data_IF_749668119077
#
_entry.id   IF_749668119077
#
_cell.length_a   1.000
_cell.length_b   1.000
_cell.length_c   1.000
_cell.angle_alpha   90.00
_cell.angle_beta   90.00
_cell.angle_gamma   90.00
#
_symmetry.space_group_name_H-M   'P 1'
#
loop_
_entity.id
_entity.type
_entity.pdbx_description
1 polymer ?
#
# COMPACT_ATOMS: atom_id res chain seq x y z
N UNK A 1 -14.80 -23.84 -12.55
CA UNK A 1 -13.58 -23.40 -11.81
C UNK A 1 -12.34 -22.49 -12.95
N UNK A 2 -12.65 -21.13 -13.24
CA UNK A 2 -11.31 -21.32 -14.42
C UNK A 2 -10.90 -19.47 -13.79
N UNK A 3 -9.37 -20.46 -13.43
CA UNK A 3 -8.68 -19.18 -12.97
C UNK A 3 -7.54 -18.85 -13.99
N UNK A 4 -7.42 -17.43 -14.32
CA UNK A 4 -6.89 -16.83 -15.00
C UNK A 4 -5.62 -16.03 -14.94
N UNK A 5 -4.67 -16.87 -15.07
CA UNK A 5 -3.24 -16.17 -14.94
C UNK A 5 -2.94 -14.81 -15.51
N UNK A 6 -1.83 -13.89 -14.66
CA UNK A 6 -1.66 -12.79 -15.20
C UNK A 6 -1.19 -12.56 -16.60
N UNK A 7 -1.76 -11.99 -17.45
CA UNK A 7 -1.66 -11.27 -18.94
C UNK A 7 -1.98 -9.81 -18.66
N UNK A 8 -1.60 -8.48 -18.54
CA UNK A 8 -1.66 -7.44 -18.83
C UNK A 8 -2.26 -6.97 -20.66
N UNK A 9 -3.55 -6.66 -20.42
CA UNK A 9 -4.70 -6.51 -19.57
C UNK A 9 -5.13 -7.93 -19.46
N UNK A 10 -5.61 -7.88 -18.17
CA UNK A 10 -6.52 -9.36 -17.67
C UNK A 10 -7.93 -9.39 -18.76
N UNK A 11 -7.44 -11.28 -19.82
CA UNK A 11 -8.83 -11.77 -20.15
C UNK A 11 -9.56 -11.96 -19.46
N UNK A 12 -10.65 -10.96 -18.93
CA UNK A 12 -11.68 -11.78 -18.12
C UNK A 12 -12.66 -11.89 -19.09
N UNK A 13 -12.96 -11.05 -19.92
CA UNK A 13 -14.54 -10.95 -20.48
C UNK A 13 -14.92 -12.81 -21.18
N UNK A 14 -13.73 -13.01 -21.58
CA UNK A 14 -13.33 -14.41 -22.14
C UNK A 14 -13.91 -15.70 -21.09
N UNK A 15 -14.28 -15.43 -19.85
CA UNK A 15 -14.34 -16.71 -18.78
C UNK A 15 -15.92 -16.47 -18.69
N UNK A 16 -16.20 -17.69 -19.44
CA UNK A 16 -18.03 -17.83 -18.52
C UNK A 16 -17.94 -19.24 -17.59
N UNK A 17 -18.20 -18.97 -16.53
CA UNK A 17 -18.75 -19.75 -15.37
C UNK A 17 -19.35 -19.37 -14.26
N UNK A 18 -19.80 -20.60 -13.14
CA UNK A 18 -20.74 -19.88 -12.22
C UNK A 18 -20.44 -18.95 -11.23
N UNK A 19 -18.77 -19.30 -11.34
CA UNK A 19 -18.22 -17.97 -10.61
C UNK A 19 -17.06 -17.86 -11.41
N UNK A 20 -16.56 -16.34 -12.06
CA UNK A 20 -15.73 -16.13 -12.15
C UNK A 20 -14.11 -15.26 -11.41
N UNK A 21 -13.45 -16.20 -10.62
CA UNK A 21 -12.77 -15.95 -9.85
C UNK A 21 -11.31 -15.21 -10.57
N UNK A 22 -10.71 -14.00 -10.35
CA UNK A 22 -9.26 -13.59 -10.77
C UNK A 22 -8.20 -13.95 -9.74
N UNK A 23 -7.42 -15.01 -9.88
CA UNK A 23 -6.58 -15.48 -8.94
C UNK A 23 -5.78 -14.62 -8.35
N UNK A 24 -4.98 -14.44 -7.04
CA UNK A 24 -3.66 -13.97 -6.52
C UNK A 24 -3.34 -12.33 -7.38
N UNK A 25 -4.66 -11.48 -7.82
CA UNK A 25 -4.18 -10.84 -8.60
C UNK A 25 -3.01 -9.58 -7.50
N UNK A 26 -2.01 -8.71 -8.45
CA UNK A 26 -0.88 -8.26 -7.93
C UNK A 26 -1.35 -6.93 -8.55
N UNK A 27 -0.50 -5.98 -7.69
CA UNK A 27 -0.37 -4.83 -8.52
C UNK A 27 0.56 -3.70 -8.10
N UNK A 28 0.83 -2.55 -8.24
CA UNK A 28 1.90 -2.09 -7.39
C UNK A 28 1.99 -0.18 -7.25
N UNK A 29 1.36 0.11 -8.05
CA UNK A 29 0.57 1.55 -8.03
C UNK A 29 -0.66 2.32 -7.70
N UNK A 30 -0.82 3.25 -7.14
CA UNK A 30 -1.96 3.72 -6.79
C UNK A 30 -2.76 4.18 -7.81
N UNK A 31 -2.55 4.21 -8.90
CA UNK A 31 -3.81 4.61 -9.79
C UNK A 31 -4.28 3.05 -10.74
N UNK A 32 -5.07 2.76 -11.14
CA UNK A 32 -5.38 1.61 -11.94
C UNK A 32 -6.45 1.66 -13.25
N UNK A 33 -5.90 1.33 -14.28
CA UNK A 33 -6.48 1.59 -15.55
C UNK A 33 -7.94 1.42 -15.93
N UNK A 34 -9.06 2.58 -16.07
CA UNK A 34 -10.25 2.44 -15.63
C UNK A 34 -11.03 1.76 -16.68
N UNK A 35 -10.49 1.32 -17.93
CA UNK A 35 -10.73 0.11 -18.75
C UNK A 35 -10.88 -1.46 -17.93
N UNK A 36 -9.90 -1.66 -17.28
CA UNK A 36 -9.80 -3.11 -16.60
C UNK A 36 -10.76 -2.72 -15.30
N UNK A 37 -10.96 -1.85 -14.22
CA UNK A 37 -12.03 -1.50 -13.39
C UNK A 37 -13.10 -2.36 -14.17
N UNK A 38 -13.79 -1.41 -15.19
CA UNK A 38 -15.16 -1.69 -15.77
C UNK A 38 -14.71 -3.30 -16.18
N UNK A 39 -13.83 -3.53 -16.50
CA UNK A 39 -13.89 -5.53 -17.50
C UNK A 39 -13.93 -6.29 -16.00
N UNK A 40 -13.64 -6.10 -14.97
CA UNK A 40 -13.25 -6.40 -13.74
C UNK A 40 -15.09 -6.22 -13.06
N UNK A 41 -15.71 -5.15 -12.60
CA UNK A 41 -16.69 -5.35 -12.72
C UNK A 41 -18.19 -5.95 -13.26
N UNK A 42 -17.72 -6.06 -14.26
CA UNK A 42 -18.52 -6.90 -15.61
C UNK A 42 -18.68 -7.80 -15.93
N UNK A 43 -17.64 -8.71 -15.27
CA UNK A 43 -17.45 -9.92 -15.82
C UNK A 43 -16.51 -10.81 -14.62
N UNK A 44 -15.90 -10.29 -13.55
CA UNK A 44 -15.78 -11.08 -11.94
C UNK A 44 -16.43 -11.29 -11.59
N UNK A 45 -17.08 -12.79 -10.61
CA UNK A 45 -18.04 -12.57 -9.54
C UNK A 45 -16.68 -12.07 -8.41
N UNK A 46 -16.11 -12.00 -8.35
CA UNK A 46 -14.83 -11.60 -7.48
C UNK A 46 -13.56 -11.75 -7.37
N UNK A 47 -12.52 -11.13 -6.77
CA UNK A 47 -11.22 -11.21 -6.59
C UNK A 47 -10.32 -11.64 -5.74
N UNK A 48 -9.39 -12.24 -6.03
CA UNK A 48 -8.24 -12.46 -4.38
C UNK A 48 -6.91 -11.71 -5.33
N UNK A 49 -6.72 -11.15 -3.79
CA UNK A 49 -5.80 -10.33 -4.06
C UNK A 49 -4.48 -11.01 -3.18
N UNK A 50 -3.13 -10.56 -3.64
CA UNK A 50 -1.87 -10.73 -3.17
C UNK A 50 -1.30 -10.13 -1.76
N UNK A 51 -1.99 -8.90 -1.48
CA UNK A 51 -1.85 -7.98 -0.26
C UNK A 51 -3.44 -7.06 0.15
N UNK A 52 -2.95 -6.52 1.14
CA UNK A 52 -4.27 -5.67 1.60
C UNK A 52 -4.06 -4.29 0.77
N UNK A 53 -2.74 -4.12 0.89
CA UNK A 53 -2.64 -3.04 -0.07
C UNK A 53 -3.06 -3.20 -1.58
N UNK A 54 -2.59 -4.05 -2.53
CA UNK A 54 -3.71 -4.02 -3.57
C UNK A 54 -5.01 -4.26 -3.58
N UNK A 55 -5.64 -4.46 -2.37
CA UNK A 55 -6.88 -5.01 -2.13
C UNK A 55 -7.27 -3.49 -2.05
N UNK A 56 -6.56 -2.21 -0.99
CA UNK A 56 -6.96 -0.93 -0.93
C UNK A 56 -6.81 -0.20 -2.41
N UNK A 57 -6.15 -0.25 -3.18
CA UNK A 57 -5.24 -0.19 -4.68
C UNK A 57 -6.65 -0.38 -5.34
N UNK A 58 -7.27 -1.35 -5.83
CA UNK A 58 -8.35 -1.80 -6.23
C UNK A 58 -9.60 -1.13 -6.03
N UNK A 59 -10.10 -0.96 -4.87
CA UNK A 59 -11.43 -0.50 -3.97
C UNK A 59 -11.29 0.88 -4.29
N UNK A 60 -10.61 1.48 -4.41
CA UNK A 60 -10.32 3.30 -4.34
C UNK A 60 -9.88 3.72 -5.68
N UNK A 61 -9.89 2.90 -6.92
CA UNK A 61 -10.18 2.87 -8.20
C UNK A 61 -11.52 2.42 -8.41
N UNK A 62 -12.40 1.73 -7.88
CA UNK A 62 -13.95 1.75 -8.18
C UNK A 62 -13.93 0.30 -8.35
N UNK A 63 -13.62 -0.44 -8.47
CA UNK A 63 -13.88 -2.50 -8.39
C UNK A 63 -14.32 -2.59 -6.64
N UNK A 64 -15.80 -2.87 -7.16
CA UNK A 64 -16.56 -2.93 -6.16
C UNK A 64 -17.31 -4.66 -6.05
N UNK A 65 -16.55 -5.11 -6.68
CA UNK A 65 -16.99 -6.64 -7.07
C UNK A 65 -16.47 -7.25 -5.73
N UNK A 66 -17.01 -8.14 -4.87
CA UNK A 66 -16.16 -8.73 -3.91
C UNK A 66 -14.73 -9.25 -3.98
N UNK A 67 -13.47 -8.56 -3.24
CA UNK A 67 -12.50 -8.79 -2.82
C UNK A 67 -11.89 -9.46 -1.51
N UNK A 68 -10.95 -10.29 -1.77
CA UNK A 68 -10.27 -11.13 -0.50
C UNK A 68 -8.90 -11.33 -0.54
N UNK A 69 -7.95 -10.88 0.50
CA UNK A 69 -6.48 -10.99 0.33
C UNK A 69 -6.59 -12.29 0.98
N UNK A 70 -5.97 -13.17 -0.62
CA UNK A 70 -5.33 -14.64 -0.39
C UNK A 70 -3.89 -14.67 0.37
N UNK A 71 -3.30 -13.46 0.28
CA UNK A 71 -1.19 -13.82 -0.08
C UNK A 71 -0.65 -14.32 -1.06
N UNK A 72 0.45 -15.03 -1.20
CA UNK A 72 1.26 -15.52 -1.46
C UNK A 72 1.70 -16.60 -0.56
N UNK A 73 2.53 -17.96 -1.15
CA UNK A 73 2.72 -18.91 -0.48
C UNK A 73 4.60 -18.80 -0.62
N UNK A 74 5.13 -19.22 0.14
CA UNK A 74 6.31 -19.23 0.78
C UNK A 74 7.17 -20.67 0.99
N UNK A 75 6.13 -21.65 0.84
CA UNK A 75 6.74 -22.70 1.83
C UNK A 75 7.82 -23.98 0.64
N UNK A 76 7.09 -23.20 -0.93
CA UNK A 76 7.94 -24.03 -1.77
C UNK A 76 9.72 -23.94 -1.37
N UNK A 77 10.02 -22.59 -0.94
CA UNK A 77 11.76 -22.68 -1.04
C UNK A 77 12.05 -23.59 0.39
N UNK A 78 11.38 -24.34 1.01
CA UNK A 78 11.58 -25.34 2.32
C UNK A 78 12.18 -26.50 0.99
N UNK A 79 11.57 -26.66 0.42
CA UNK A 79 11.83 -28.09 -0.74
C UNK A 79 12.88 -28.15 -1.53
N UNK A 80 13.30 -27.32 -1.90
CA UNK A 80 14.80 -26.94 -2.64
C UNK A 80 15.92 -26.99 -1.82
N UNK A 81 16.73 -28.05 -2.40
CA UNK A 81 18.36 -27.85 -1.83
C UNK A 81 19.38 -26.72 -2.31
N UNK A 82 19.75 -26.45 -1.51
CA UNK A 82 20.96 -25.41 -1.82
C UNK A 82 21.89 -26.00 -2.42
N UNK A 83 22.47 -25.56 -3.27
CA UNK A 83 23.87 -26.55 -4.21
C UNK A 83 25.08 -26.38 -3.56
N UNK A 84 25.70 -27.02 -2.85
CA UNK A 84 27.50 -26.81 -2.54
C UNK A 84 28.48 -26.23 -3.25
N UNK A 85 28.00 -25.84 -4.59
CA UNK A 85 29.09 -25.71 -5.94
C UNK A 85 28.58 -23.67 -5.87
N UNK A 86 27.60 -23.24 -5.23
CA UNK A 86 27.42 -21.86 -5.50
C UNK A 86 28.53 -20.76 -4.27
N UNK A 87 29.20 -20.78 -4.63
CA UNK A 87 30.51 -19.63 -3.64
C UNK A 87 30.39 -18.55 -4.07
N UNK A 88 30.30 -17.48 -3.25
CA UNK A 88 29.85 -16.10 -3.43
C UNK A 88 31.54 -15.10 -3.42
N UNK A 89 32.35 -14.47 -4.12
CA UNK A 89 33.55 -14.09 -3.97
C UNK A 89 33.71 -13.69 -2.52
N UNK A 90 35.28 -13.81 -2.18
CA UNK A 90 35.42 -13.82 -0.63
C UNK A 90 34.42 -13.45 0.44
N UNK A 91 35.18 -13.54 1.48
CA UNK A 91 34.33 -13.63 2.79
C UNK A 91 34.00 -11.92 3.14
N UNK A 92 33.47 -11.58 2.58
CA UNK A 92 32.71 -9.68 2.61
C UNK A 92 31.49 -10.06 2.75
N UNK A 93 30.96 -9.53 3.60
CA UNK A 93 29.54 -8.80 3.87
C UNK A 93 28.84 -8.60 2.70
N UNK A 94 27.33 -9.62 2.25
CA UNK A 94 27.03 -9.26 1.19
C UNK A 94 25.46 -9.38 1.62
N UNK A 95 25.38 -8.40 0.45
CA UNK A 95 23.96 -7.32 0.58
C UNK A 95 23.09 -8.09 -0.86
N UNK A 96 22.54 -8.67 -0.83
CA UNK A 96 21.62 -9.01 -2.28
C UNK A 96 20.09 -8.18 -2.34
N UNK A 97 20.18 -8.02 -3.87
CA UNK A 97 19.07 -7.33 -3.90
C UNK A 97 18.43 -8.57 -5.69
N UNK A 98 17.16 -9.59 -5.51
CA UNK A 98 16.98 -9.62 -6.63
C UNK A 98 15.57 -8.77 -7.04
N UNK A 99 15.87 -8.41 -8.50
CA UNK A 99 14.57 -8.43 -8.91
C UNK A 99 14.69 -7.79 -10.27
N UNK A 100 13.92 -7.86 -11.30
CA UNK A 100 14.09 -7.31 -12.85
C UNK A 100 14.63 -5.89 -13.02
N UNK A 101 14.95 -5.24 -12.07
CA UNK A 101 15.43 -3.60 -12.23
C UNK A 101 14.68 -2.86 -13.05
N UNK A 102 13.51 -3.35 -12.80
CA UNK A 102 12.37 -1.93 -13.51
C UNK A 102 12.64 -0.97 -12.84
N UNK A 103 12.47 0.07 -13.15
CA UNK A 103 12.11 1.48 -12.33
C UNK A 103 11.41 1.66 -10.63
N UNK A 104 10.64 0.94 -10.90
CA UNK A 104 9.94 0.86 -9.18
C UNK A 104 10.63 0.00 -8.41
N UNK A 105 11.43 -1.41 -8.87
CA UNK A 105 12.52 -1.69 -7.83
C UNK A 105 13.76 -1.24 -6.78
N UNK A 106 13.77 0.38 -7.02
CA UNK A 106 14.77 1.40 -6.80
C UNK A 106 16.15 1.20 -6.65
N UNK A 107 16.77 0.37 -8.03
CA UNK A 107 18.10 0.14 -8.52
C UNK A 107 19.04 1.68 -8.15
N UNK A 108 18.11 2.83 -8.47
CA UNK A 108 19.25 3.98 -8.39
C UNK A 108 19.22 4.34 -7.26
N UNK A 109 18.28 4.22 -6.41
CA UNK A 109 18.24 4.56 -4.85
C UNK A 109 18.74 3.46 -4.10
N UNK A 110 19.48 2.36 -4.33
CA UNK A 110 20.03 1.53 -3.94
C UNK A 110 21.71 1.66 -4.04
N UNK A 111 21.50 1.80 -5.62
CA UNK A 111 23.23 2.13 -5.64
C UNK A 111 23.47 3.91 -5.05
N UNK A 112 22.61 4.63 -5.14
CA UNK A 112 22.81 6.02 -4.15
C UNK A 112 23.36 5.41 -2.52
N UNK A 113 22.31 5.04 -2.11
CA UNK A 113 22.33 4.38 -0.85
C UNK A 113 23.54 4.10 -0.44
N UNK A 114 24.02 3.02 -1.20
CA UNK A 114 25.30 2.05 -1.06
C UNK A 114 26.78 2.57 -1.33
N UNK A 115 26.70 3.68 -2.58
CA UNK A 115 28.02 4.77 -2.86
C UNK A 115 27.92 4.97 -1.67
N UNK A 116 27.09 5.88 -1.19
CA UNK A 116 27.14 7.07 0.20
C UNK A 116 27.71 6.12 1.22
N UNK A 117 27.29 4.52 1.77
CA UNK A 117 27.94 3.83 2.74
C UNK A 117 29.32 3.54 2.70
N UNK A 118 29.32 3.34 1.56
CA UNK A 118 30.58 2.11 1.79
C UNK A 118 31.70 2.71 0.36
N UNK A 119 32.58 2.37 0.47
CA UNK A 119 34.21 2.61 -0.78
C UNK A 119 34.50 1.48 -1.00
N UNK A 120 35.93 1.22 -1.59
CA UNK A 120 36.47 0.13 -1.98
C UNK A 120 37.33 -0.39 -1.38
N UNK A 121 37.36 0.19 0.25
CA UNK A 121 37.84 -0.58 1.50
C UNK A 121 37.23 -1.19 2.22
N UNK A 122 35.81 -0.68 2.23
CA UNK A 122 35.05 -1.81 2.93
C UNK A 122 35.19 -3.28 2.42
N UNK A 123 34.82 -4.19 3.92
CA UNK A 123 34.97 -5.74 3.63
C UNK A 123 33.60 -5.92 2.84
N UNK A 124 33.03 -5.23 2.38
CA UNK A 124 31.20 -5.41 1.65
C UNK A 124 31.21 -5.50 0.17
N UNK A 125 30.00 -6.22 -0.05
CA UNK A 125 29.70 -6.33 -1.34
C UNK A 125 28.29 -6.38 -1.64
N UNK A 126 27.76 -5.60 -2.45
CA UNK A 126 26.32 -5.66 -2.96
C UNK A 126 26.33 -6.21 -4.18
N UNK A 127 25.18 -7.63 -4.18
CA UNK A 127 24.91 -8.65 -5.01
C UNK A 127 23.85 -7.99 -5.66
N UNK A 128 23.46 -7.78 -7.48
CA UNK A 128 22.31 -7.62 -7.84
C UNK A 128 22.27 -8.93 -8.84
N UNK A 129 20.75 -9.73 -8.19
CA UNK A 129 20.47 -10.92 -9.43
C UNK A 129 19.31 -10.06 -10.33
N UNK A 130 19.49 -10.52 -11.19
CA UNK A 130 18.59 -9.76 -12.35
C UNK A 130 18.94 -11.04 -13.58
N UNK A 131 17.68 -10.55 -14.67
CA UNK A 131 17.77 -10.85 -16.21
C UNK A 131 17.60 -9.75 -17.17
N UNK A 132 18.35 -10.18 -18.20
CA UNK A 132 18.28 -9.30 -19.43
C UNK A 132 16.31 -8.91 -19.70
N UNK A 133 15.74 -7.39 -19.84
CA UNK A 133 14.70 -6.89 -20.31
C UNK A 133 14.89 -5.17 -20.55
N UNK A 134 13.84 -5.21 -21.78
CA UNK A 134 13.93 -3.43 -21.81
C UNK A 134 14.01 -2.24 -20.92
N UNK A 135 13.48 -2.47 -19.75
CA UNK A 135 13.74 -1.89 -18.65
C UNK A 135 15.10 -1.72 -17.99
N UNK A 136 15.70 -2.60 -17.84
CA UNK A 136 17.09 -3.01 -17.00
C UNK A 136 18.14 -2.85 -17.83
N UNK A 137 18.08 -1.31 -17.30
CA UNK A 137 19.71 -0.51 -17.14
C UNK A 137 20.43 -0.42 -15.90
N UNK A 138 20.34 -1.30 -15.04
CA UNK A 138 21.51 -2.03 -13.90
C UNK A 138 22.79 -1.47 -14.35
N UNK A 139 23.41 -1.79 -15.61
CA UNK A 139 24.55 -1.73 -15.47
C UNK A 139 25.11 0.00 -16.38
N UNK A 140 24.01 0.35 -17.11
CA UNK A 140 24.43 1.75 -17.17
C UNK A 140 24.36 2.64 -16.35
N UNK A 141 23.65 2.64 -15.47
CA UNK A 141 23.20 3.08 -13.74
C UNK A 141 24.93 2.95 -12.91
N UNK A 142 25.16 1.85 -12.68
CA UNK A 142 26.36 1.30 -12.11
C UNK A 142 27.58 2.02 -12.79
N UNK A 143 27.80 2.08 -14.08
CA UNK A 143 28.62 2.77 -14.38
C UNK A 143 28.89 4.12 -14.26
N UNK A 144 27.33 5.06 -14.33
CA UNK A 144 27.59 6.29 -13.79
C UNK A 144 28.11 6.54 -12.58
N UNK A 145 27.71 5.87 -11.57
CA UNK A 145 28.36 5.79 -10.09
C UNK A 145 29.50 5.71 -9.84
N UNK A 146 30.30 4.33 -10.30
CA UNK A 146 31.14 4.82 -10.66
C UNK A 146 32.07 5.59 -11.24
N UNK A 147 32.12 6.11 -11.99
CA UNK A 147 33.08 7.22 -12.75
C UNK A 147 32.31 8.71 -11.71
N UNK A 148 31.28 9.11 -11.00
CA UNK A 148 31.52 9.70 -9.70
C UNK A 148 32.04 9.90 -8.83
N UNK A 149 32.31 8.61 -8.27
CA UNK A 149 33.24 7.88 -7.14
C UNK A 149 34.62 8.19 -7.35
N UNK A 150 36.17 8.03 -6.16
CA UNK A 150 36.90 8.19 -6.00
C UNK A 150 37.41 6.78 -5.73
N UNK A 151 36.03 6.26 -4.81
CA UNK A 151 37.05 4.89 -4.33
C UNK A 151 35.68 4.15 -4.19
N UNK A 152 35.35 3.78 -5.41
CA UNK A 152 33.49 2.91 -5.75
C UNK A 152 33.82 1.63 -4.72
N UNK A 153 32.63 1.20 -4.25
CA UNK A 153 32.53 0.43 -3.58
C UNK A 153 32.34 -0.97 -4.21
N UNK A 154 32.31 -2.35 -4.25
CA UNK A 154 32.49 -3.59 -5.18
C UNK A 154 30.85 -3.83 -4.78
N UNK A 155 30.28 -4.27 -6.55
CA UNK A 155 29.50 -4.52 -7.26
C UNK A 155 29.38 -6.01 -7.78
N UNK A 156 28.64 -6.49 -7.88
CA UNK A 156 28.64 -7.83 -8.34
C UNK A 156 27.39 -8.09 -9.21
N UNK A 157 26.97 -7.99 -10.24
CA UNK A 157 25.59 -8.23 -11.05
C UNK A 157 25.56 -9.73 -11.48
N UNK A 158 24.12 -10.71 -11.56
CA UNK A 158 24.57 -11.70 -11.57
C UNK A 158 23.01 -11.52 -12.77
N UNK A 159 23.16 -11.37 -14.43
CA UNK A 159 22.48 -11.18 -14.63
C UNK A 159 22.10 -12.79 -15.96
N UNK A 160 22.47 -13.81 -15.66
CA UNK A 160 22.27 -14.95 -16.05
C UNK A 160 21.35 -15.75 -15.49
N UNK A 161 20.68 -16.88 -15.97
CA UNK A 161 20.11 -17.67 -15.00
C UNK A 161 20.53 -18.18 -14.34
N UNK A 162 20.05 -18.32 -13.35
CA UNK A 162 20.26 -19.26 -12.28
C UNK A 162 19.18 -20.68 -11.67
N UNK A 163 19.36 -21.63 -11.75
CA UNK A 163 18.82 -22.84 -10.94
C UNK A 163 18.19 -22.12 -9.70
N UNK A 164 17.04 -22.85 -9.15
CA UNK A 164 16.45 -22.78 -8.06
C UNK A 164 16.97 -22.86 -7.17
N UNK A 165 18.06 -23.82 -7.10
CA UNK A 165 19.12 -24.60 -5.96
C UNK A 165 20.27 -23.23 -5.74
N UNK A 166 20.44 -22.91 -6.93
CA UNK A 166 21.28 -21.61 -7.08
C UNK A 166 20.88 -20.10 -6.34
N UNK A 167 20.26 -19.79 -6.28
CA UNK A 167 18.88 -18.88 -6.09
C UNK A 167 18.85 -18.73 -4.63
N UNK A 168 18.15 -20.51 -3.82
CA UNK A 168 18.39 -20.61 -2.59
C UNK A 168 19.74 -20.03 -1.74
N UNK A 169 21.01 -20.48 -2.69
CA UNK A 169 22.23 -20.70 -2.28
C UNK A 169 22.77 -19.08 -2.26
N UNK A 170 21.93 -18.62 -3.30
CA UNK A 170 22.29 -17.37 -3.48
C UNK A 170 21.72 -16.46 -1.84
N UNK A 171 20.67 -16.65 -1.76
CA UNK A 171 19.69 -16.27 -0.34
C UNK A 171 20.75 -16.93 1.21
N UNK A 172 20.85 -18.08 1.33
CA UNK A 172 22.25 -18.19 2.22
C UNK A 172 23.29 -17.84 2.09
N UNK A 173 23.95 -17.51 1.33
CA UNK A 173 25.24 -16.88 1.47
C UNK A 173 25.30 -15.66 1.46
N UNK A 174 24.15 -14.63 1.34
CA UNK A 174 24.11 -13.14 1.65
C UNK A 174 23.51 -13.13 3.09
N UNK A 175 24.10 -11.96 3.71
CA UNK A 175 23.98 -11.53 5.01
C UNK A 175 22.66 -10.83 5.43
N UNK A 176 22.24 -9.46 4.04
CA UNK A 176 21.09 -9.46 4.11
C UNK A 176 20.70 -9.58 3.00
N UNK A 177 19.28 -8.77 2.50
CA UNK A 177 18.27 -9.04 1.35
C UNK A 177 18.12 -7.18 1.69
N UNK A 178 18.47 -6.51 0.42
CA UNK A 178 18.00 -5.18 0.20
C UNK A 178 17.03 -4.71 -1.22
N UNK A 179 15.53 -4.26 -0.33
CA UNK A 179 14.42 -4.35 -1.68
C UNK A 179 13.51 -2.96 -1.24
N UNK A 180 14.38 -1.93 -1.67
CA UNK A 180 13.88 -0.38 -1.54
C UNK A 180 13.10 -0.02 -3.20
N UNK A 181 11.96 -0.86 -3.24
CA UNK A 181 11.00 -1.05 -4.10
C UNK A 181 9.84 0.41 -3.79
N UNK A 182 9.71 1.52 -4.53
CA UNK A 182 8.63 2.24 -4.51
C UNK A 182 7.05 1.58 -4.88
N UNK A 183 7.06 0.33 -5.11
CA UNK A 183 5.52 -0.05 -4.83
C UNK A 183 5.97 -1.59 -5.37
N UNK A 184 4.75 -2.77 -4.56
CA UNK A 184 4.63 -4.26 -4.78
C UNK A 184 3.68 -4.89 -4.07
N UNK A 185 3.11 -5.38 -5.08
CA UNK A 185 2.14 -6.17 -5.26
C UNK A 185 2.18 -7.20 -3.68
N UNK A 186 3.55 -7.66 -3.18
CA UNK A 186 3.62 -8.92 -2.11
C UNK A 186 4.97 -8.41 -1.75
N UNK A 187 6.18 -8.79 -2.91
CA UNK A 187 7.37 -8.52 -2.66
C UNK A 187 7.75 -10.41 -1.83
N UNK A 188 7.88 -10.88 -3.18
CA UNK A 188 8.21 -12.42 -2.75
C UNK A 188 9.53 -12.56 -2.42
N UNK A 189 10.58 -12.28 -3.43
CA UNK A 189 12.02 -12.13 -2.76
C UNK A 189 12.32 -11.52 -1.41
N UNK A 190 11.63 -10.85 -0.94
CA UNK A 190 12.21 -10.51 0.95
C UNK A 190 10.98 -11.22 1.53
N UNK A 191 9.57 -12.14 1.46
CA UNK A 191 8.82 -13.08 1.84
C UNK A 191 9.89 -14.04 2.02
N UNK A 192 10.29 -15.00 0.97
CA UNK A 192 11.36 -16.38 0.82
C UNK A 192 12.47 -15.98 1.46
N UNK A 193 13.33 -14.56 1.71
CA UNK A 193 14.44 -14.56 2.74
C UNK A 193 14.35 -14.26 4.08
N UNK A 194 12.80 -13.82 4.19
CA UNK A 194 12.25 -14.03 6.12
C UNK A 194 12.40 -15.52 6.00
N UNK A 195 12.16 -16.15 5.29
CA UNK A 195 11.74 -17.87 5.39
C UNK A 195 12.84 -18.47 5.31
N UNK A 196 14.37 -18.19 4.91
CA UNK A 196 15.41 -18.63 5.17
C UNK A 196 16.02 -18.16 6.21
N UNK A 197 15.64 -16.86 6.93
CA UNK A 197 15.86 -16.43 7.76
C UNK A 197 17.13 -15.46 7.60
N UNK A 198 17.46 -14.85 6.62
CA UNK A 198 17.93 -14.03 5.72
C UNK A 198 17.48 -12.69 6.35
N UNK A 199 18.12 -11.52 6.97
CA UNK A 199 17.96 -10.28 7.60
C UNK A 199 17.23 -8.97 5.88
N UNK A 200 16.05 -8.32 6.13
CA UNK A 200 15.76 -7.63 5.32
C UNK A 200 15.42 -6.70 5.88
N UNK A 201 16.12 -5.97 4.65
CA UNK A 201 15.78 -3.79 4.63
C UNK A 201 14.67 -4.22 3.18
N UNK A 202 13.44 -3.16 3.61
CA UNK A 202 12.75 -2.69 2.47
C UNK A 202 12.18 -1.96 2.91
N UNK A 203 11.54 -1.05 1.89
CA UNK A 203 10.28 -0.09 2.01
C UNK A 203 9.37 -0.20 2.37
N UNK A 204 9.12 0.55 3.80
CA UNK A 204 8.09 0.74 4.55
C UNK A 204 6.51 1.10 4.01
N UNK A 205 6.24 0.45 2.95
CA UNK A 205 5.22 1.20 2.09
C UNK A 205 5.06 -0.61 0.94
N UNK A 206 3.58 -0.88 0.80
CA UNK A 206 3.37 -1.67 -0.66
C UNK A 206 2.96 -3.20 0.25
N UNK A 207 2.55 -4.20 -0.68
CA UNK A 207 2.24 -5.41 -0.22
C UNK A 207 3.49 -6.26 0.78
N UNK A 208 4.50 -6.06 1.18
CA UNK A 208 5.20 -6.31 1.91
C UNK A 208 5.14 -6.05 3.31
N UNK A 209 4.04 -4.78 3.53
CA UNK A 209 3.91 -4.56 4.80
C UNK A 209 2.77 -5.35 5.44
N UNK A 210 2.13 -6.30 4.99
CA UNK A 210 1.50 -7.37 5.54
C UNK A 210 2.18 -8.28 6.59
N UNK A 211 3.75 -8.42 6.27
CA UNK A 211 4.19 -9.12 6.90
C UNK A 211 5.74 -8.61 7.47
N UNK A 212 6.25 -7.54 7.02
CA UNK A 212 7.27 -6.59 7.04
C UNK A 212 7.05 -5.72 8.42
N UNK A 213 7.63 -5.89 9.83
CA UNK A 213 7.69 -4.34 10.29
C UNK A 213 8.93 -4.35 11.22
N UNK A 214 8.99 -3.42 12.27
CA UNK A 214 10.01 -3.08 13.18
C UNK A 214 10.47 -4.02 13.59
N UNK A 215 9.98 -5.17 13.67
CA UNK A 215 10.31 -6.38 15.19
C UNK A 215 11.18 -7.56 14.20
N UNK A 216 10.90 -6.76 12.80
CA UNK A 216 11.37 -8.14 12.49
C UNK A 216 11.93 -7.83 10.39
N UNK A 217 11.89 -6.81 10.44
CA UNK A 217 12.46 -6.40 9.27
C UNK A 217 13.46 -4.79 9.87
N UNK A 218 14.21 -4.09 9.00
CA UNK A 218 14.34 -3.04 8.68
C UNK A 218 14.06 -2.24 7.75
N UNK A 219 12.99 -1.20 7.75
CA UNK A 219 12.30 -0.66 7.50
C UNK A 219 12.55 0.56 6.54
N UNK A 220 12.66 1.23 5.36
CA UNK A 220 13.20 2.16 5.00
C UNK A 220 12.02 3.24 4.67
N UNK A 221 12.59 4.51 5.62
CA UNK A 221 11.79 5.35 5.48
C UNK A 221 11.31 6.25 3.81
N UNK A 222 10.02 6.65 3.62
CA UNK A 222 10.05 6.80 2.03
C UNK A 222 9.33 8.60 2.52
N UNK A 223 8.98 9.26 0.90
CA UNK A 223 8.18 10.07 0.70
C UNK A 223 6.96 9.33 -0.85
N UNK A 224 5.82 10.09 -0.41
CA UNK A 224 5.17 9.85 -1.60
C UNK A 224 5.49 10.62 -2.96
N UNK A 225 5.45 10.42 -3.91
CA UNK A 225 5.05 11.28 -4.82
C UNK A 225 4.56 10.71 -6.68
N UNK A 226 4.40 11.34 -7.40
CA UNK A 226 3.90 10.97 -8.78
C UNK A 226 4.67 9.99 -9.43
N UNK A 227 4.10 8.84 -9.41
CA UNK A 227 5.53 7.61 -10.34
C UNK A 227 5.31 7.99 -11.73
N UNK A 228 6.42 8.10 -11.80
CA UNK A 228 6.91 7.81 -13.45
C UNK A 228 7.27 6.23 -14.18
N UNK A 229 6.48 5.87 -14.67
CA UNK A 229 6.79 4.41 -15.36
C UNK A 229 6.63 4.23 -16.72
N UNK A 230 6.77 2.63 -17.18
CA UNK A 230 5.79 2.46 -18.32
C UNK A 230 4.78 2.96 -18.30
N UNK A 231 4.03 2.80 -17.27
CA UNK A 231 2.47 2.19 -17.29
C UNK A 231 1.55 3.85 -17.76
N UNK A 232 2.41 4.86 -17.33
CA UNK A 232 2.09 6.31 -17.71
C UNK A 232 0.94 6.77 -17.53
N UNK A 233 0.21 5.98 -15.66
CA UNK A 233 -1.00 6.64 -15.28
C UNK A 233 -0.35 7.85 -14.48
N UNK A 234 -1.36 9.06 -15.57
CA UNK A 234 -0.62 10.58 -14.96
C UNK A 234 -1.45 10.87 -13.34
N UNK A 235 -1.93 9.98 -12.91
CA UNK A 235 -2.49 10.36 -11.09
C UNK A 235 -1.59 9.57 -10.27
N UNK A 236 -0.84 8.20 -10.53
CA UNK A 236 -0.64 7.00 -10.02
C UNK A 236 0.53 8.17 -8.33
N UNK A 237 0.47 7.41 -7.46
CA UNK A 237 1.49 7.97 -6.40
C UNK A 237 1.97 6.42 -6.04
N UNK A 238 3.27 6.35 -5.75
CA UNK A 238 4.37 5.37 -5.31
C UNK A 238 5.65 5.98 -3.92
N UNK A 239 6.05 5.24 -3.64
CA UNK A 239 6.62 5.82 -1.97
C UNK A 239 7.60 5.53 -2.76
N UNK A 240 9.00 6.83 -3.00
CA UNK A 240 10.44 7.20 -2.71
C UNK A 240 10.53 6.53 -1.68
N UNK A 241 11.46 5.66 -1.82
CA UNK A 241 12.33 5.40 -0.67
C UNK A 241 13.45 6.87 -0.30
N UNK A 242 14.11 6.94 0.85
CA UNK A 242 14.96 7.85 1.28
C UNK A 242 16.07 6.79 1.34
N UNK A 243 16.81 7.87 0.04
CA UNK A 243 18.42 7.46 0.09
C UNK A 243 19.10 7.50 1.66
N UNK A 244 18.88 8.24 2.68
CA UNK A 244 19.58 8.72 3.23
C UNK A 244 19.09 7.48 4.47
N UNK A 245 18.03 7.28 4.80
CA UNK A 245 17.25 6.61 5.66
C UNK A 245 18.24 5.00 5.20
N UNK A 246 18.32 4.46 3.88
CA UNK A 246 18.48 3.19 3.45
C UNK A 246 19.90 3.16 3.71
N UNK A 247 20.54 4.26 3.18
CA UNK A 247 22.50 4.34 3.88
C UNK A 247 22.39 4.10 5.13
N UNK A 248 21.65 4.71 5.86
CA UNK A 248 21.68 4.68 7.67
C UNK A 248 21.43 3.14 7.92
N UNK A 249 20.79 2.24 7.24
CA UNK A 249 20.21 1.07 8.06
C UNK A 249 21.27 0.45 7.05
N UNK A 250 21.94 0.61 6.24
CA UNK A 250 22.56 -0.76 5.59
C UNK A 250 24.39 -0.63 6.54
N UNK A 251 24.18 0.60 6.92
CA UNK A 251 25.88 0.78 7.77
C UNK A 251 25.90 0.41 9.58
N UNK A 252 24.20 -0.10 9.75
CA UNK A 252 23.83 -0.29 11.05
C UNK A 252 23.73 -1.85 10.96
N UNK A 253 22.95 -2.69 9.66
CA UNK A 253 23.10 -3.68 9.70
C UNK A 253 24.36 -4.42 9.33
N UNK A 254 25.78 -4.02 8.26
CA UNK A 254 26.92 -4.43 8.59
C UNK A 254 27.83 -4.55 9.87
N UNK A 255 27.23 -3.13 10.59
CA UNK A 255 27.75 -3.29 11.75
C UNK A 255 27.31 -4.20 12.71
N UNK A 256 25.73 -4.03 13.19
CA UNK A 256 25.15 -4.96 13.99
C UNK A 256 25.77 -6.30 14.18
N UNK A 257 26.25 -6.82 15.69
CA UNK A 257 26.60 -8.21 16.09
C UNK A 257 25.64 -9.29 15.64
N UNK A 258 26.04 -10.50 15.00
CA UNK A 258 25.48 -11.50 14.29
C UNK A 258 24.15 -11.98 15.35
N UNK A 259 23.89 -12.19 16.76
CA UNK A 259 23.14 -12.76 17.28
C UNK A 259 22.12 -11.32 17.85
N UNK A 260 21.84 -9.82 17.35
CA UNK A 260 20.89 -8.72 16.94
C UNK A 260 20.57 -9.27 15.66
N UNK A 261 21.17 -9.47 15.17
CA UNK A 261 20.10 -10.17 13.16
C UNK A 261 19.59 -11.27 13.82
N UNK A 262 19.90 -12.08 14.32
CA UNK A 262 19.48 -13.81 14.79
C UNK A 262 17.83 -13.52 15.19
N UNK A 263 17.81 -12.31 16.20
CA UNK A 263 16.84 -12.32 17.03
C UNK A 263 15.61 -11.84 16.27
N UNK A 264 15.89 -10.84 15.37
CA UNK A 264 15.28 -10.20 14.34
C UNK A 264 15.00 -11.36 12.98
N UNK A 265 15.28 -12.26 12.85
CA UNK A 265 15.46 -12.54 11.60
C UNK A 265 13.88 -13.94 12.01
N UNK A 266 14.39 -14.65 13.35
CA UNK A 266 13.62 -15.20 14.17
C UNK A 266 12.46 -15.00 14.05
N UNK A 267 11.80 -13.91 14.50
CA UNK A 267 10.73 -13.51 14.83
C UNK A 267 10.40 -13.18 13.40
N UNK A 268 10.96 -13.20 11.96
CA UNK A 268 10.62 -12.82 10.81
C UNK A 268 10.33 -14.06 10.45
N UNK A 269 11.06 -15.05 10.61
CA UNK A 269 10.12 -16.76 10.06
C UNK A 269 9.37 -17.18 10.81
N UNK A 270 9.12 -16.41 12.16
CA UNK A 270 7.80 -17.18 12.61
C UNK A 270 6.54 -16.43 12.04
N UNK A 271 6.87 -14.93 11.89
CA UNK A 271 6.01 -14.23 10.99
C UNK A 271 5.18 -14.63 9.59
N UNK A 272 6.49 -15.20 9.27
CA UNK A 272 6.32 -15.99 7.49
C UNK A 272 5.75 -17.19 7.12
N UNK A 273 6.04 -17.43 8.57
CA UNK A 273 5.48 -19.50 8.60
C UNK A 273 4.23 -19.86 8.30
N UNK A 274 3.22 -18.77 8.41
CA UNK A 274 2.01 -19.04 8.40
C UNK A 274 1.92 -18.26 6.59
N UNK A 275 2.52 -18.12 5.95
CA UNK A 275 2.78 -18.36 4.21
C UNK A 275 2.81 -19.32 3.37
N UNK A 276 1.99 -20.15 3.60
CA UNK A 276 1.75 -21.41 3.03
C UNK A 276 1.17 -21.24 1.45
N UNK A 277 1.34 -22.44 0.64
CA UNK A 277 0.61 -22.56 -0.57
C UNK A 277 -0.94 -22.79 -0.31
N UNK A 278 -1.07 -24.09 0.72
CA UNK A 278 -2.11 -24.86 1.58
C UNK A 278 -3.02 -23.59 2.09
N UNK A 279 -2.56 -22.51 2.31
CA UNK A 279 -3.06 -21.47 3.12
C UNK A 279 -3.94 -20.78 2.36
N UNK A 280 -2.79 -20.54 0.98
CA UNK A 280 -3.53 -19.31 -0.08
C UNK A 280 -4.54 -20.48 -0.95
N UNK A 281 -4.97 -21.85 -1.03
CA UNK A 281 -5.60 -22.55 -1.75
C UNK A 281 -6.97 -22.75 -0.58
N UNK A 282 -6.70 -22.65 0.31
CA UNK A 282 -7.55 -22.55 1.75
C UNK A 282 -8.90 -21.38 1.44
N UNK A 283 -7.44 -20.65 1.47
CA UNK A 283 -8.87 -19.24 1.82
C UNK A 283 -9.33 -18.92 0.40
N UNK A 284 -8.69 -19.42 -0.86
CA UNK A 284 -9.33 -19.10 -1.88
C UNK A 284 -10.36 -20.04 -2.03
N UNK A 285 -11.03 -20.90 -2.19
CA UNK A 285 -11.67 -22.42 -1.85
C UNK A 285 -12.91 -21.73 -0.77
N UNK A 286 -12.76 -21.31 0.02
CA UNK A 286 -13.46 -20.26 1.32
C UNK A 286 -14.23 -19.28 0.76
N UNK A 287 -13.37 -18.36 0.21
CA UNK A 287 -13.91 -17.43 -0.43
C UNK A 287 -14.67 -17.49 -1.79
N UNK A 288 -14.34 -18.52 -2.64
CA UNK A 288 -15.49 -19.02 -3.51
C UNK A 288 -16.95 -19.62 -3.17
N UNK A 289 -16.71 -20.63 -1.98
CA UNK A 289 -17.83 -21.21 -1.01
C UNK A 289 -18.60 -19.60 -0.50
N UNK A 290 -18.13 -18.78 -0.11
CA UNK A 290 -18.47 -17.82 0.39
C UNK A 290 -19.74 -16.94 -0.93
N UNK A 291 -18.74 -16.75 -2.20
CA UNK A 291 -19.46 -15.79 -3.06
C UNK A 291 -20.63 -17.13 -3.82
N UNK A 292 -20.69 -18.32 -3.77
CA UNK A 292 -21.67 -19.27 -3.73
C UNK A 292 -23.12 -18.52 -3.28
N UNK A 293 -22.76 -18.70 -1.69
CA UNK A 293 -23.94 -18.65 -1.01
C UNK A 293 -24.21 -17.14 -0.70
N UNK A 294 -23.95 -16.17 -1.37
CA UNK A 294 -23.89 -14.49 -1.22
C UNK A 294 -24.82 -13.75 -2.31
N UNK A 295 -25.98 -14.42 -2.24
CA UNK A 295 -27.08 -13.96 -3.34
C UNK A 295 -27.27 -12.22 -3.41
N UNK A 296 -26.96 -11.62 -2.71
CA UNK A 296 -27.08 -9.91 -2.95
C UNK A 296 -25.78 -9.25 -2.27
N UNK A 297 -25.39 -8.88 -2.99
CA UNK A 297 -24.54 -7.36 -3.05
C UNK A 297 -25.28 -5.95 -2.32
N UNK A 298 -26.03 -5.91 -0.95
CA UNK A 298 -26.44 -5.01 -0.50
C UNK A 298 -25.39 -3.58 -1.06
N UNK A 299 -25.92 -2.69 -1.83
CA UNK A 299 -25.32 -1.47 -1.64
C UNK A 299 -25.51 -0.25 -0.55
N UNK A 300 -24.30 -0.30 -0.35
CA UNK A 300 -23.81 0.77 1.14
C UNK A 300 -24.99 1.89 0.73
N UNK A 301 -25.31 2.54 1.94
CA UNK A 301 -26.64 3.52 2.10
C UNK A 301 -25.36 4.51 2.63
N UNK A 302 -25.37 5.93 1.67
CA UNK A 302 -24.15 6.97 2.05
C UNK A 302 -24.73 8.03 2.83
N UNK A 303 -24.10 7.95 3.67
CA UNK A 303 -23.98 9.47 3.95
C UNK A 303 -22.75 10.40 3.75
N UNK A 304 -23.13 12.22 3.47
CA UNK A 304 -22.60 12.68 2.71
C UNK A 304 -22.45 14.01 3.76
N UNK A 305 -21.25 14.21 4.66
CA UNK A 305 -21.33 15.41 5.83
C UNK A 305 -20.81 16.23 5.32
N UNK A 306 -21.33 17.11 4.81
CA UNK A 306 -20.43 18.25 4.50
C UNK A 306 -21.09 19.81 4.28
N UNK A 307 -20.45 21.57 4.32
CA UNK A 307 -21.45 22.49 3.84
C UNK A 307 -22.12 21.90 2.68
N UNK A 308 -23.81 22.90 2.36
CA UNK A 308 -24.10 22.76 1.63
C UNK A 308 -24.65 23.73 1.10
N UNK A 309 -25.16 23.51 -0.36
CA UNK A 309 -25.85 24.84 -0.65
C UNK A 309 -25.78 26.52 -0.46
N UNK A 310 -24.13 26.74 -0.31
CA UNK A 310 -23.40 27.64 0.20
C UNK A 310 -22.43 28.34 0.13
N UNK A 311 -22.31 29.68 0.09
CA UNK A 311 -21.16 30.13 -0.66
C UNK A 311 -19.42 29.80 -0.22
N UNK A 312 -19.37 28.58 -0.25
CA UNK A 312 -18.13 27.89 0.22
C UNK A 312 -17.57 26.76 -0.59
N UNK A 313 -16.40 27.08 -1.16
CA UNK A 313 -15.65 26.06 -1.69
C UNK A 313 -15.76 24.45 -1.82
N UNK A 314 -15.83 24.26 -0.69
CA UNK A 314 -16.24 22.68 -0.31
C UNK A 314 -17.71 22.14 -0.72
N UNK A 315 -18.66 23.53 -0.30
CA UNK A 315 -20.26 23.00 -0.77
C UNK A 315 -19.90 22.91 -2.74
N UNK A 316 -19.51 23.88 -3.30
CA UNK A 316 -19.45 23.55 -4.50
C UNK A 316 -19.01 22.20 -4.97
N UNK A 317 -17.81 21.93 -4.19
CA UNK A 317 -16.64 20.97 -4.42
C UNK A 317 -17.61 19.36 -4.82
N UNK A 318 -18.60 19.29 -2.91
CA UNK A 318 -19.50 18.00 -2.88
C UNK A 318 -20.52 18.11 -3.51
N UNK A 319 -21.19 19.22 -4.56
CA UNK A 319 -21.85 19.07 -5.17
C UNK A 319 -21.81 18.33 -6.22
N UNK A 320 -20.62 18.83 -7.17
CA UNK A 320 -20.06 18.33 -8.36
C UNK A 320 -19.62 16.81 -7.73
N UNK A 321 -18.98 16.38 -7.30
CA UNK A 321 -18.73 15.08 -6.69
C UNK A 321 -20.30 14.19 -6.56
N UNK A 322 -21.57 14.78 -5.96
CA UNK A 322 -22.47 13.81 -5.64
C UNK A 322 -23.36 13.61 -6.54
N UNK A 323 -23.49 14.30 -7.74
CA UNK A 323 -24.14 14.81 -8.83
C UNK A 323 -23.88 13.25 -9.88
N UNK A 324 -22.42 12.76 -9.99
CA UNK A 324 -22.39 12.01 -10.30
C UNK A 324 -22.13 10.39 -9.68
N UNK A 325 -22.60 10.46 -8.93
CA UNK A 325 -22.86 9.06 -7.69
C UNK A 325 -24.40 8.37 -8.00
N UNK A 326 -24.63 7.27 -8.36
CA UNK A 326 -25.45 6.44 -8.87
C UNK A 326 -26.21 6.23 -7.63
N UNK A 327 -25.69 5.84 -6.27
CA UNK A 327 -26.25 5.38 -4.85
C UNK A 327 -27.09 6.16 -4.22
N UNK A 328 -28.05 5.51 -3.31
CA UNK A 328 -28.95 6.24 -2.74
C UNK A 328 -27.91 7.01 -1.41
N UNK A 329 -27.84 8.51 -1.52
CA UNK A 329 -27.20 9.28 -0.65
C UNK A 329 -27.58 10.11 -0.07
N UNK A 330 -27.34 10.36 1.16
CA UNK A 330 -28.17 11.59 2.04
C UNK A 330 -27.05 12.82 2.47
N UNK A 331 -27.53 13.48 1.78
CA UNK A 331 -26.26 14.86 2.12
C UNK A 331 -26.58 15.13 3.76
N UNK A 332 -25.70 15.74 4.10
CA UNK A 332 -26.03 15.93 6.12
C UNK A 332 -25.25 17.09 5.74
N UNK A 333 -25.93 18.34 5.96
CA UNK A 333 -25.50 19.81 6.14
C UNK A 333 -25.72 20.53 7.26
N UNK A 334 -24.68 21.64 7.43
CA UNK A 334 -24.63 22.13 9.30
C UNK A 334 -26.34 22.92 9.51
N UNK A 335 -26.96 23.01 9.98
CA UNK A 335 -27.50 23.95 10.32
C UNK A 335 -27.30 25.38 10.69
N UNK A 336 -26.95 25.73 11.26
CA UNK A 336 -26.34 27.24 11.44
C UNK A 336 -25.83 27.50 10.08
N UNK A 337 -25.24 27.19 8.66
CA UNK A 337 -25.31 27.78 7.53
C UNK A 337 -26.23 28.56 6.77
N UNK A 338 -25.82 29.51 6.47
CA UNK A 338 -26.95 30.41 5.83
C UNK A 338 -27.02 29.61 3.67
N UNK A 339 -28.11 29.41 3.60
CA UNK A 339 -28.56 28.93 2.22
C UNK A 339 -28.60 30.18 1.65
N UNK A 340 -27.89 29.73 0.33
CA UNK A 340 -27.91 30.90 -1.03
C UNK A 340 -28.31 30.77 -2.33
N UNK A 341 -29.13 29.30 -2.29
CA UNK A 341 -29.54 28.93 -3.28
C UNK A 341 -30.82 28.44 -3.14
N UNK A 342 -31.75 27.78 -4.38
CA UNK A 342 -32.69 27.34 -4.32
C UNK A 342 -33.11 26.52 -2.46
N UNK A 343 -34.16 26.41 -2.40
CA UNK A 343 -34.76 24.75 -1.16
C UNK A 343 -33.78 24.02 -1.56
N UNK A 344 -33.23 22.97 -0.06
CA UNK A 344 -32.86 21.86 -0.32
C UNK A 344 -33.77 20.77 -0.70
N UNK A 345 -33.21 20.07 -1.47
CA UNK A 345 -33.84 18.81 -2.24
C UNK A 345 -33.82 17.63 -0.85
N UNK A 346 -35.06 16.76 -1.04
CA UNK A 346 -35.46 15.73 0.00
C UNK A 346 -34.38 14.98 0.13
N UNK A 347 -33.27 14.51 -0.32
CA UNK A 347 -32.15 13.63 0.27
C UNK A 347 -31.49 14.74 1.29
N UNK A 348 -31.68 16.31 1.71
CA UNK A 348 -30.77 16.57 2.03
C UNK A 348 -31.50 16.93 3.64
N UNK A 349 -30.66 16.73 4.42
CA UNK A 349 -30.93 16.95 6.23
C UNK A 349 -29.69 17.46 6.96
N UNK A 350 -30.39 18.82 7.53
CA UNK A 350 -29.71 19.79 8.34
C UNK A 350 -29.59 19.69 10.05
N UNK A 351 -28.18 19.04 10.60
CA UNK A 351 -28.70 18.20 11.82
C UNK A 351 -27.55 18.18 12.98
N UNK A 352 -26.28 19.00 11.91
CA UNK A 352 -25.19 19.52 13.07
C UNK A 352 -24.60 20.74 12.46
N UNK A 353 -23.89 21.49 13.33
CA UNK A 353 -23.47 22.75 13.25
C UNK A 353 -22.15 23.38 13.20
N UNK A 354 -21.73 24.04 12.42
CA UNK A 354 -20.50 24.35 12.32
C UNK A 354 -19.51 24.81 13.77
N UNK A 355 -18.56 24.41 13.86
CA UNK A 355 -17.44 24.74 15.17
C UNK A 355 -18.22 24.35 16.60
N UNK A 356 -19.17 23.73 16.14
CA UNK A 356 -19.52 23.49 17.67
C UNK A 356 -19.23 21.71 18.28
N UNK A 357 -19.69 21.96 19.70
CA UNK A 357 -18.91 21.15 21.02
C UNK A 357 -19.60 20.04 20.45
N UNK A 358 -20.67 19.60 20.25
CA UNK A 358 -21.42 18.16 19.84
C UNK A 358 -21.80 18.06 18.43
N UNK A 359 -21.60 16.66 18.15
CA UNK A 359 -22.33 15.95 16.60
C UNK A 359 -23.17 15.21 17.28
N UNK A 360 -23.84 14.63 18.44
CA UNK A 360 -24.93 13.58 18.99
C UNK A 360 -25.79 13.89 17.82
N UNK A 361 -26.68 14.96 17.85
CA UNK A 361 -27.55 15.02 16.70
C UNK A 361 -27.12 14.30 15.38
N UNK A 362 -26.26 14.48 14.74
CA UNK A 362 -25.81 14.12 13.46
C UNK A 362 -25.18 12.63 13.81
N UNK A 363 -24.86 11.96 14.95
CA UNK A 363 -25.05 10.90 14.94
C UNK A 363 -26.45 9.55 15.33
N UNK A 364 -27.28 10.39 16.26
CA UNK A 364 -28.37 9.91 16.01
C UNK A 364 -28.90 9.51 14.33
N UNK A 365 -28.98 10.69 13.86
CA UNK A 365 -29.73 10.65 12.68
C UNK A 365 -28.65 9.92 11.66
N UNK A 366 -27.51 9.61 11.81
CA UNK A 366 -26.82 8.42 11.35
C UNK A 366 -27.00 7.15 11.37
N UNK A 367 -27.93 6.85 12.76
CA UNK A 367 -27.94 5.46 12.87
C UNK A 367 -29.53 5.46 12.61
N UNK A 368 -30.54 5.98 12.71
CA UNK A 368 -31.83 6.72 12.27
C UNK A 368 -32.21 6.29 10.98
N UNK A 369 -31.26 6.60 10.42
CA UNK A 369 -31.07 6.31 9.08
C UNK A 369 -30.52 4.81 8.50
N UNK A 370 -29.90 4.54 9.35
CA UNK A 370 -29.04 2.91 8.77
C UNK A 370 -28.08 3.34 8.44
N UNK A 371 -27.18 4.10 8.36
CA UNK A 371 -26.30 4.00 6.78
C UNK A 371 -25.33 3.51 7.70
N UNK A 372 -24.33 3.20 6.59
CA UNK A 372 -23.79 1.49 6.54
C UNK A 372 -22.03 2.19 6.31
N UNK A 373 -21.87 3.69 5.70
CA UNK A 373 -21.02 4.45 4.95
C UNK A 373 -20.69 5.92 4.95
N UNK A 374 -20.52 6.65 5.63
CA UNK A 374 -20.07 8.27 5.87
C UNK A 374 -18.57 9.03 5.18
N UNK A 375 -19.27 9.61 4.05
CA UNK A 375 -18.03 10.66 3.82
C UNK A 375 -18.26 11.97 4.16
N UNK A 376 -17.00 12.51 5.13
CA UNK A 376 -17.36 13.48 6.02
C UNK A 376 -16.03 14.60 5.14
N UNK A 377 -16.35 15.49 4.77
CA UNK A 377 -15.40 16.87 4.40
C UNK A 377 -14.80 17.61 5.33
N UNK A 378 -13.79 17.43 5.24
CA UNK A 378 -13.18 17.86 7.00
C UNK A 378 -12.52 18.95 6.17
N UNK A 379 -12.29 20.01 7.03
CA UNK A 379 -11.97 21.20 7.26
C UNK A 379 -11.55 21.54 8.85
N UNK A 380 -10.69 22.13 9.25
CA UNK A 380 -10.31 22.45 10.51
C UNK A 380 -11.41 23.47 11.06
N UNK A 381 -11.72 24.63 10.03
CA UNK A 381 -12.85 25.31 10.96
C UNK A 381 -13.90 24.91 10.80
N UNK A 382 -14.61 23.71 10.31
CA UNK A 382 -15.85 23.05 10.62
C UNK A 382 -16.37 22.53 11.87
N UNK A 383 -15.41 21.43 12.41
CA UNK A 383 -15.44 20.87 13.71
C UNK A 383 -14.63 21.04 14.76
N UNK A 384 -15.27 21.26 16.49
CA UNK A 384 -14.50 20.87 17.34
C UNK A 384 -13.94 19.45 17.16
N UNK A 385 -12.26 19.35 17.40
CA UNK A 385 -12.07 18.33 17.60
C UNK A 385 -11.91 17.06 18.68
N UNK A 386 -12.11 17.53 19.90
CA UNK A 386 -13.00 16.48 20.66
C UNK A 386 -14.35 16.11 20.13
N UNK A 387 -15.29 16.68 19.64
CA UNK A 387 -16.47 16.06 19.10
C UNK A 387 -16.56 15.30 18.02
N UNK A 388 -15.59 15.53 17.00
CA UNK A 388 -15.09 15.03 16.07
C UNK A 388 -14.60 13.77 16.77
N UNK A 389 -13.69 13.33 17.34
CA UNK A 389 -13.02 12.41 17.93
C UNK A 389 -14.33 11.59 18.45
N UNK A 390 -14.84 11.67 19.23
CA UNK A 390 -16.25 10.82 19.90
C UNK A 390 -16.64 10.60 18.91
N UNK A 391 -17.19 11.41 17.76
CA UNK A 391 -18.02 11.08 16.65
C UNK A 391 -17.69 9.68 15.97
N UNK A 392 -16.29 9.65 15.57
CA UNK A 392 -15.55 8.51 14.92
C UNK A 392 -15.31 7.39 15.34
N UNK A 393 -14.79 7.63 17.13
CA UNK A 393 -15.19 6.58 17.58
C UNK A 393 -16.54 5.65 17.64
N UNK A 394 -17.46 6.40 18.41
CA UNK A 394 -19.29 6.11 18.30
C UNK A 394 -19.11 4.93 16.26
N UNK A 395 -18.70 5.79 15.54
CA UNK A 395 -19.03 5.15 14.82
C UNK A 395 -18.61 3.98 13.93
N UNK A 396 -17.26 3.84 14.50
CA UNK A 396 -16.18 2.86 14.71
C UNK A 396 -16.77 1.74 15.23
N UNK A 397 -16.75 2.10 16.36
CA UNK A 397 -17.86 0.97 17.61
C UNK A 397 -19.04 0.12 16.97
N UNK A 398 -19.81 0.92 15.75
CA UNK A 398 -21.04 0.41 15.38
C UNK A 398 -20.38 0.05 13.16
N UNK A 399 -19.31 -0.05 13.77
CA UNK A 399 -18.93 -0.86 11.77
C UNK A 399 -19.76 0.13 10.47
N UNK A 400 -19.67 1.25 10.94
CA UNK A 400 -20.26 1.98 9.64
C UNK A 400 -19.01 2.93 9.21
N UNK A 401 -18.56 2.21 8.19
CA UNK A 401 -17.39 2.47 7.04
C UNK A 401 -17.35 4.05 7.28
N UNK A 402 -15.69 4.65 7.92
CA UNK A 402 -15.26 6.21 7.94
C UNK A 402 -14.71 6.35 6.73
N UNK A 403 -14.97 7.51 5.83
CA UNK A 403 -14.21 8.15 4.61
C UNK A 403 -13.83 9.92 4.83
N UNK A 404 -12.52 10.16 5.13
CA UNK A 404 -12.26 11.33 5.69
C UNK A 404 -11.99 12.10 4.26
N UNK A 405 -12.42 13.07 4.14
CA UNK A 405 -11.80 13.74 3.12
C UNK A 405 -11.42 15.00 3.47
N UNK A 406 -9.78 15.16 3.38
CA UNK A 406 -9.14 16.00 3.58
C UNK A 406 -9.16 17.54 2.65
N UNK A 407 -9.75 18.38 3.22
CA UNK A 407 -9.77 19.86 2.00
C UNK A 407 -7.90 20.35 2.30
N UNK A 408 -7.97 20.05 3.38
CA UNK A 408 -6.44 20.71 4.21
C UNK A 408 -5.91 20.01 5.07
N UNK A 409 -4.85 19.52 5.03
CA UNK A 409 -3.67 19.33 5.77
C UNK A 409 -2.52 19.97 6.85
N UNK A 410 -2.75 21.18 6.21
CA UNK A 410 -2.09 22.10 6.62
C UNK A 410 -2.47 22.69 7.84
N UNK A 411 -2.02 22.59 9.28
CA UNK A 411 -2.95 23.44 10.27
C UNK A 411 -2.45 24.78 10.38
N UNK A 412 -3.74 25.40 10.94
CA UNK A 412 -3.52 26.69 11.06
C UNK A 412 -2.59 27.35 11.93
N UNK A 413 -2.35 28.50 12.17
CA UNK A 413 -1.42 28.98 12.66
C UNK A 413 -1.60 29.16 14.04
N UNK A 414 -0.91 29.27 15.33
CA UNK A 414 -1.20 29.95 16.31
C UNK A 414 -3.16 29.51 16.98
N UNK A 415 -3.79 27.94 16.24
CA UNK A 415 -4.74 27.17 16.87
C UNK A 415 -4.23 26.06 17.56
N UNK A 416 -3.68 26.07 18.56
CA UNK A 416 -2.97 24.58 19.27
C UNK A 416 -4.41 23.75 19.59
N UNK A 417 -5.46 24.07 19.39
CA UNK A 417 -6.56 23.21 19.66
C UNK A 417 -7.18 22.67 18.34
N UNK A 418 -6.50 23.13 17.59
CA UNK A 418 -6.72 22.46 15.62
C UNK A 418 -5.15 21.60 15.06
N UNK A 419 -4.51 21.10 16.17
CA UNK A 419 -3.68 20.24 15.68
C UNK A 419 -4.17 18.83 15.30
N UNK A 420 -3.56 18.33 13.92
CA UNK A 420 -3.88 16.75 13.63
C UNK A 420 -3.71 15.81 14.75
N UNK A 421 -2.27 15.92 15.25
CA UNK A 421 -2.19 14.93 16.43
C UNK A 421 -2.81 14.67 17.60
N UNK A 422 -3.84 15.76 17.70
CA UNK A 422 -4.60 15.27 19.02
C UNK A 422 -6.02 14.46 18.55
N UNK A 423 -5.92 14.20 17.17
CA UNK A 423 -7.07 12.95 16.23
C UNK A 423 -6.25 12.03 15.94
N UNK A 424 -4.95 12.34 16.12
CA UNK A 424 -4.05 11.04 15.26
C UNK A 424 -4.77 9.49 14.83
N UNK A 425 -5.52 8.88 16.69
CA UNK A 425 -5.63 8.10 16.94
C UNK A 425 -7.04 7.61 16.18
N UNK A 426 -8.03 8.75 16.27
CA UNK A 426 -8.66 8.01 15.08
C UNK A 426 -8.95 8.50 13.73
N UNK A 427 -8.13 9.27 13.18
CA UNK A 427 -7.51 9.09 11.71
C UNK A 427 -7.39 7.72 11.22
N UNK A 428 -6.75 6.97 13.06
CA UNK A 428 -6.06 5.75 12.03
C UNK A 428 -6.88 4.87 12.03
N UNK A 429 -8.43 5.10 12.84
CA UNK A 429 -9.53 3.91 12.44
C UNK A 429 -9.95 4.35 11.43
N UNK A 430 -10.00 5.73 10.48
CA UNK A 430 -10.90 5.56 9.60
C UNK A 430 -10.57 5.13 8.43
N UNK A 431 -11.53 4.11 7.60
CA UNK A 431 -11.01 2.79 6.80
C UNK A 431 -10.25 3.75 5.26
N UNK A 432 -10.74 5.13 4.95
CA UNK A 432 -9.97 5.90 4.03
C UNK A 432 -9.58 7.63 4.41
N UNK A 433 -8.75 8.11 4.62
CA UNK A 433 -8.76 9.57 4.17
C UNK A 433 -7.77 9.90 2.99
N UNK A 434 -8.38 10.89 2.40
CA UNK A 434 -8.27 11.20 0.94
C UNK A 434 -7.88 12.49 0.84
N UNK A 435 -6.80 13.14 0.20
CA UNK A 435 -6.14 13.75 0.18
C UNK A 435 -5.99 14.59 -1.25
N UNK A 436 -5.65 15.79 -1.53
CA UNK A 436 -5.49 16.42 -3.17
C UNK A 436 -4.25 16.51 -3.81
N UNK A 437 -2.89 16.13 -2.37
CA UNK A 437 -1.47 15.69 -3.02
C UNK A 437 -0.72 15.20 -2.51
N UNK A 438 -0.03 14.36 -3.14
CA UNK A 438 1.66 13.84 -2.39
C UNK A 438 1.58 14.10 -0.94
N UNK A 439 1.96 15.67 -1.07
CA UNK A 439 2.88 16.42 -0.24
C UNK A 439 1.57 16.54 1.36
N UNK A 440 0.24 16.31 1.11
CA UNK A 440 -0.71 16.37 2.07
C UNK A 440 -0.42 14.67 2.83
N UNK A 441 -0.19 13.84 1.88
CA UNK A 441 -0.23 12.56 2.22
C UNK A 441 1.23 12.48 2.94
N UNK A 442 1.97 13.13 2.54
CA UNK A 442 3.45 12.95 3.34
C UNK A 442 3.35 13.97 4.80
N UNK A 443 2.05 14.93 4.92
CA UNK A 443 1.85 15.53 6.27
C UNK A 443 1.06 14.18 7.48
N UNK A 444 1.05 13.78 6.66
CA UNK A 444 -0.27 12.28 7.33
C UNK A 444 0.50 11.54 7.72
N UNK A 445 1.67 10.97 7.12
CA UNK A 445 2.44 9.96 7.30
C UNK A 445 3.66 10.42 8.87
#
# INVERSE_FOLDING_TARGET
>A
FICTRKRYPPRVKDVDGVINLLHAYGWEESAFPYAWVDSFNSYLTGITVMSNEVKKILIDNGVYIPISVCGLGVDHIDQIQATTNFTLPNNKFSFLHISSCFPRKGIETLFAAYFQSFTAHDDVILIIKTFENPHNKVHNILNEFNKKSSSPPQVLILDKELSLSEIQSLYLASNAIVAPSHGEGFNLTVAEGMRLGVPVITTAWGGQTDFCNISNSWLIDFSFEYSNNHLRLFSSVWARPSITSLSKIMKEVYELPQEVLQKKTEIARKTIANFTWKSVAQKNIDFSHKLLLSSFIKLPRIGWVTTWNSRCGIATYSRHLVEHIQNDLMIIAPDNESIEFESDSTNVERCWSLGEDDLEKLYEFILNCKLTSLVIQFNFGFYNFLALKELINKLHSKNIKIILFMHSTVEPPNKSDKCLHLILSELSICDRILVHTPADLNRLK
#
